data_IF_278186030947
#
_entry.id   IF_278186030947
#
_cell.length_a   1.000
_cell.length_b   1.000
_cell.length_c   1.000
_cell.angle_alpha   90.00
_cell.angle_beta   90.00
_cell.angle_gamma   90.00
#
_symmetry.space_group_name_H-M   'P 1'
#
loop_
_entity.id
_entity.type
_entity.pdbx_description
1 polymer ?
#
# COMPACT_ATOMS: atom_id res chain seq x y z
N UNK A 1 -31.93 -43.26 86.88
CA UNK A 1 -30.12 -42.74 86.10
C UNK A 1 -30.30 -42.80 84.99
N UNK A 2 -31.17 -43.74 83.71
CA UNK A 2 -31.04 -43.72 82.57
C UNK A 2 -31.65 -42.20 81.41
N UNK A 3 -32.54 -41.73 82.04
CA UNK A 3 -33.43 -40.91 81.58
C UNK A 3 -32.74 -39.47 81.70
N UNK A 4 -31.37 -39.13 82.41
CA UNK A 4 -30.87 -38.28 82.81
C UNK A 4 -29.77 -38.35 81.45
N UNK A 5 -29.15 -39.44 81.74
CA UNK A 5 -27.96 -39.88 80.22
C UNK A 5 -28.88 -39.99 78.95
N UNK A 6 -30.15 -40.12 78.93
CA UNK A 6 -30.50 -39.67 77.58
C UNK A 6 -31.06 -38.57 77.07
N UNK A 7 -31.52 -37.68 78.37
CA UNK A 7 -31.17 -35.98 78.24
C UNK A 7 -29.83 -36.02 77.59
N UNK A 8 -29.14 -36.20 78.32
CA UNK A 8 -27.76 -35.53 78.34
C UNK A 8 -27.56 -35.73 76.79
N UNK A 9 -27.11 -37.04 76.11
CA UNK A 9 -27.36 -37.71 74.70
C UNK A 9 -27.87 -36.31 73.94
N UNK A 10 -29.20 -36.42 74.14
CA UNK A 10 -29.90 -35.26 73.01
C UNK A 10 -29.20 -33.88 73.16
N UNK A 11 -29.44 -33.32 73.99
CA UNK A 11 -27.98 -32.11 74.42
C UNK A 11 -27.24 -32.35 73.66
N UNK A 12 -26.14 -33.32 73.52
CA UNK A 12 -25.08 -32.88 73.09
C UNK A 12 -25.11 -33.25 71.63
N UNK A 13 -25.73 -33.99 71.05
CA UNK A 13 -26.49 -33.95 69.69
C UNK A 13 -26.83 -32.77 69.02
N UNK A 14 -27.70 -31.87 69.73
CA UNK A 14 -28.03 -30.78 69.45
C UNK A 14 -26.93 -29.82 69.09
N UNK A 15 -26.16 -29.93 70.18
CA UNK A 15 -25.09 -28.67 69.96
C UNK A 15 -23.84 -29.34 69.11
N UNK A 16 -23.63 -30.61 68.52
CA UNK A 16 -22.71 -31.26 67.85
C UNK A 16 -23.76 -30.64 66.26
N UNK A 17 -25.30 -30.77 66.31
CA UNK A 17 -26.25 -30.53 64.81
C UNK A 17 -25.57 -29.14 64.83
N UNK A 18 -25.98 -28.01 65.56
CA UNK A 18 -25.71 -26.77 65.78
C UNK A 18 -24.67 -26.30 64.93
N UNK A 19 -23.60 -26.71 65.60
CA UNK A 19 -22.17 -26.52 65.55
C UNK A 19 -21.80 -26.96 63.75
N UNK A 20 -21.87 -28.17 63.20
CA UNK A 20 -21.89 -28.63 62.23
C UNK A 20 -22.62 -27.73 60.97
N UNK A 21 -23.89 -27.16 61.32
CA UNK A 21 -24.83 -26.32 60.33
C UNK A 21 -24.59 -25.11 60.23
N UNK A 22 -23.38 -24.20 61.40
CA UNK A 22 -22.60 -23.25 61.60
C UNK A 22 -21.47 -23.34 60.68
N UNK A 23 -20.33 -24.31 60.73
CA UNK A 23 -19.74 -24.50 60.41
C UNK A 23 -19.77 -24.57 58.65
N UNK A 24 -20.90 -25.71 57.91
CA UNK A 24 -21.48 -25.27 56.64
C UNK A 24 -21.73 -24.38 56.26
N UNK A 25 -22.73 -23.56 56.89
CA UNK A 25 -22.66 -22.24 56.45
C UNK A 25 -21.73 -21.15 56.40
N UNK A 26 -20.93 -20.73 57.58
CA UNK A 26 -19.68 -20.52 57.22
C UNK A 26 -18.62 -20.77 55.80
N UNK A 27 -18.58 -22.41 55.86
CA UNK A 27 -17.89 -22.71 54.52
C UNK A 27 -18.90 -21.90 53.20
N UNK A 28 -19.94 -21.93 53.32
CA UNK A 28 -21.29 -21.89 51.93
C UNK A 28 -20.49 -20.35 52.13
N UNK A 29 -20.55 -19.31 52.74
CA UNK A 29 -20.14 -17.82 52.62
C UNK A 29 -18.96 -17.86 51.98
N UNK A 30 -17.89 -17.91 52.63
CA UNK A 30 -16.20 -18.26 51.92
C UNK A 30 -16.32 -18.68 50.39
N UNK A 31 -16.99 -19.92 50.16
CA UNK A 31 -17.12 -20.50 48.73
C UNK A 31 -18.00 -19.25 47.96
N UNK A 32 -18.87 -18.66 48.25
CA UNK A 32 -19.76 -17.42 47.63
C UNK A 32 -18.59 -16.25 47.61
N UNK A 33 -18.23 -15.83 48.91
CA UNK A 33 -17.50 -14.84 48.30
C UNK A 33 -16.08 -14.95 47.44
N UNK A 34 -15.50 -16.04 47.36
CA UNK A 34 -14.48 -16.39 46.66
C UNK A 34 -15.31 -16.50 44.74
N UNK A 35 -15.90 -17.24 44.72
CA UNK A 35 -16.86 -16.98 43.38
C UNK A 35 -16.98 -15.73 43.02
N UNK A 36 -17.65 -14.81 44.06
CA UNK A 36 -17.97 -13.46 43.31
C UNK A 36 -16.57 -12.62 43.24
N UNK A 37 -15.19 -13.05 43.86
CA UNK A 37 -13.60 -12.46 43.90
C UNK A 37 -13.49 -12.74 42.38
N UNK A 38 -13.85 -14.48 41.87
CA UNK A 38 -13.48 -15.02 40.44
C UNK A 38 -14.18 -14.33 39.71
N UNK A 39 -15.44 -13.91 39.51
CA UNK A 39 -16.31 -13.25 38.55
C UNK A 39 -15.61 -11.47 38.36
N UNK A 40 -15.35 -10.72 39.57
CA UNK A 40 -14.90 -9.73 39.09
C UNK A 40 -13.24 -9.60 38.71
N UNK A 41 -12.36 -10.56 39.21
CA UNK A 41 -11.23 -10.87 38.59
C UNK A 41 -11.29 -11.27 36.95
N UNK A 42 -12.86 -11.94 36.41
CA UNK A 42 -12.60 -12.62 35.02
C UNK A 42 -14.01 -11.29 34.15
N UNK A 43 -14.18 -10.31 35.04
CA UNK A 43 -14.71 -9.51 34.10
C UNK A 43 -13.60 -8.43 34.11
N UNK A 44 -13.02 -7.68 34.86
CA UNK A 44 -11.44 -7.12 35.16
C UNK A 44 -10.65 -7.51 33.90
N UNK A 45 -11.06 -8.64 33.39
CA UNK A 45 -9.57 -9.21 32.67
C UNK A 45 -9.99 -9.28 31.23
N UNK A 46 -11.78 -9.82 31.48
CA UNK A 46 -12.11 -9.36 29.98
C UNK A 46 -12.37 -8.08 29.35
N UNK A 47 -12.63 -6.96 30.21
CA UNK A 47 -12.73 -5.64 29.90
C UNK A 47 -11.62 -4.99 29.66
N UNK A 48 -10.10 -5.85 30.07
CA UNK A 48 -8.91 -5.22 29.50
C UNK A 48 -8.71 -6.45 27.95
N UNK A 49 -8.83 -7.63 28.22
CA UNK A 49 -9.43 -8.39 26.53
C UNK A 49 -9.45 -7.17 25.85
N UNK A 50 -10.50 -6.80 26.20
CA UNK A 50 -11.64 -5.86 24.91
C UNK A 50 -10.96 -4.95 24.18
N UNK A 51 -10.34 -4.34 25.70
CA UNK A 51 -9.31 -2.64 24.90
C UNK A 51 -8.28 -3.37 24.37
N UNK A 52 -7.58 -4.34 24.66
CA UNK A 52 -6.46 -4.87 23.97
C UNK A 52 -7.26 -5.33 22.45
N UNK A 53 -7.71 -5.96 21.98
CA UNK A 53 -8.57 -6.73 20.99
C UNK A 53 -8.70 -5.40 19.77
N UNK A 54 -9.64 -4.33 20.41
CA UNK A 54 -9.57 -2.73 19.79
C UNK A 54 -8.74 -2.36 19.46
N UNK A 55 -7.87 -2.49 20.30
CA UNK A 55 -6.48 -1.67 19.75
C UNK A 55 -5.82 -2.37 18.61
N UNK A 56 -5.63 -3.56 18.84
CA UNK A 56 -5.07 -4.42 17.31
C UNK A 56 -5.96 -4.36 16.15
N UNK A 57 -7.20 -4.50 16.17
CA UNK A 57 -8.11 -4.13 15.33
C UNK A 57 -7.77 -2.92 14.71
N UNK A 58 -7.83 -1.88 15.36
CA UNK A 58 -7.97 -0.51 15.05
C UNK A 58 -6.48 -0.25 14.28
N UNK A 59 -5.32 -0.80 14.87
CA UNK A 59 -4.04 -1.06 13.88
C UNK A 59 -3.63 -1.81 13.11
N UNK A 60 -4.63 -2.76 12.85
CA UNK A 60 -4.75 -3.83 11.30
C UNK A 60 -5.46 -3.06 10.73
N UNK A 61 -6.99 -2.02 10.66
CA UNK A 61 -7.14 -1.26 9.99
C UNK A 61 -6.09 -0.18 9.21
N UNK A 62 -5.40 0.38 10.12
CA UNK A 62 -4.61 1.54 9.77
C UNK A 62 -3.44 0.88 8.94
N UNK A 63 -2.82 -0.51 9.47
CA UNK A 63 -2.15 -1.00 9.01
C UNK A 63 -2.43 -1.68 6.98
N UNK A 64 -3.90 -1.83 7.60
CA UNK A 64 -4.57 -2.41 5.60
C UNK A 64 -4.71 -0.74 4.81
N UNK A 65 -4.90 0.28 5.15
CA UNK A 65 -5.02 1.74 4.52
C UNK A 65 -3.39 1.45 4.28
N UNK A 66 -2.92 2.00 4.82
CA UNK A 66 -1.55 2.28 4.53
C UNK A 66 -0.79 1.27 3.62
N UNK A 67 -1.04 -0.07 3.54
CA UNK A 67 -0.55 -1.01 2.66
C UNK A 67 -0.93 -1.05 1.54
N UNK A 68 -2.47 -0.25 1.28
CA UNK A 68 -3.61 -0.11 0.17
C UNK A 68 -2.80 1.16 -0.38
N UNK A 69 -2.73 2.31 0.33
CA UNK A 69 -2.42 3.70 -0.06
C UNK A 69 -0.89 3.10 -0.73
N UNK A 70 0.18 2.32 -0.03
CA UNK A 70 1.92 2.02 -0.61
C UNK A 70 1.49 1.54 -2.28
N UNK A 71 0.69 0.49 -1.93
CA UNK A 71 0.25 -0.04 -3.20
C UNK A 71 -0.01 0.75 -4.48
N UNK A 72 -1.34 1.26 -4.22
CA UNK A 72 -1.44 2.68 -5.27
C UNK A 72 -0.18 3.39 -5.81
N UNK A 73 0.74 3.96 -4.87
CA UNK A 73 1.86 5.13 -4.69
C UNK A 73 2.97 3.81 -5.57
N UNK A 74 3.04 2.70 -5.50
CA UNK A 74 3.81 1.80 -6.08
C UNK A 74 3.02 1.62 -7.36
N UNK A 75 2.00 1.52 -7.64
CA UNK A 75 1.45 1.44 -8.78
C UNK A 75 1.68 2.72 -9.62
N UNK A 76 1.25 3.95 -9.32
CA UNK A 76 1.62 5.14 -10.15
C UNK A 76 3.00 5.64 -10.60
N UNK A 77 4.16 4.96 -9.58
CA UNK A 77 5.26 4.88 -9.87
C UNK A 77 5.54 4.36 -10.68
N UNK A 78 5.60 3.18 -11.19
CA UNK A 78 5.85 1.99 -12.32
C UNK A 78 5.08 2.17 -13.11
N UNK A 79 3.77 2.52 -13.24
CA UNK A 79 3.42 3.13 -14.55
C UNK A 79 4.08 4.66 -15.22
N UNK A 80 4.63 5.72 -14.47
CA UNK A 80 5.40 6.54 -14.17
C UNK A 80 6.45 6.22 -14.83
N UNK A 81 7.29 4.99 -14.77
CA UNK A 81 8.66 4.56 -14.88
C UNK A 81 8.35 4.01 -16.54
N UNK A 82 7.33 3.39 -16.62
CA UNK A 82 6.76 3.07 -17.70
C UNK A 82 7.15 3.53 -18.98
N UNK A 83 6.16 4.96 -18.71
CA UNK A 83 5.90 6.30 -19.46
C UNK A 83 7.66 6.86 -19.78
N UNK A 84 8.07 7.03 -18.89
CA UNK A 84 9.40 7.58 -18.89
C UNK A 84 10.35 6.84 -19.78
N UNK A 85 9.96 5.65 -19.64
CA UNK A 85 10.95 4.33 -20.81
C UNK A 85 10.65 4.41 -22.31
N UNK A 86 9.68 4.28 -22.09
CA UNK A 86 8.46 4.30 -23.61
C UNK A 86 9.23 5.61 -24.09
N UNK A 87 9.02 6.95 -23.72
CA UNK A 87 9.65 8.39 -23.96
C UNK A 87 10.95 8.55 -24.85
N UNK A 88 11.61 7.92 -23.46
CA UNK A 88 13.28 7.32 -23.56
C UNK A 88 13.12 7.54 -25.36
N UNK A 89 12.91 6.12 -25.70
CA UNK A 89 13.02 4.63 -26.71
C UNK A 89 12.23 5.57 -27.48
N UNK A 90 11.44 6.30 -27.89
CA UNK A 90 10.65 6.77 -28.78
C UNK A 90 11.97 7.96 -29.45
N UNK A 91 12.50 8.87 -28.36
CA UNK A 91 13.28 9.88 -28.56
C UNK A 91 14.56 9.44 -29.11
N UNK A 92 15.13 8.13 -28.75
CA UNK A 92 16.14 7.69 -29.05
C UNK A 92 16.05 7.08 -30.79
N UNK A 93 15.08 6.44 -30.65
CA UNK A 93 14.62 6.21 -32.53
C UNK A 93 14.41 7.76 -33.21
N UNK A 94 13.89 8.64 -32.59
CA UNK A 94 13.53 9.63 -33.66
C UNK A 94 15.03 10.31 -33.81
N UNK A 95 15.90 10.79 -32.37
CA UNK A 95 17.12 10.96 -32.54
C UNK A 95 17.77 10.03 -33.75
N UNK A 96 17.93 8.96 -33.65
CA UNK A 96 18.66 7.73 -34.88
C UNK A 96 18.09 8.14 -36.35
N UNK A 97 16.59 8.00 -36.29
CA UNK A 97 16.04 8.73 -37.86
C UNK A 97 16.56 10.21 -38.18
N UNK A 98 16.43 11.10 -37.15
CA UNK A 98 16.79 12.82 -37.68
C UNK A 98 18.64 12.86 -38.11
N UNK A 99 19.92 11.81 -37.30
CA UNK A 99 20.91 11.69 -38.24
C UNK A 99 21.17 10.93 -39.09
N UNK A 100 20.23 9.51 -39.74
CA UNK A 100 20.52 8.56 -41.10
C UNK A 100 19.70 9.93 -42.28
N UNK A 101 18.77 10.69 -41.72
CA UNK A 101 18.52 11.94 -42.76
C UNK A 101 19.29 13.23 -42.96
N UNK A 102 20.42 13.41 -41.85
CA UNK A 102 21.80 14.04 -41.88
C UNK A 102 22.43 13.65 -42.60
N UNK A 103 22.70 12.45 -42.48
CA UNK A 103 23.76 11.87 -42.97
C UNK A 103 23.48 11.27 -44.74
N UNK A 104 22.12 11.60 -44.75
CA UNK A 104 21.80 11.45 -46.46
C UNK A 104 22.49 12.31 -47.47
N UNK A 105 23.12 12.09 -48.12
CA UNK A 105 23.38 12.93 -49.57
C UNK A 105 22.74 13.70 -49.72
N UNK A 106 22.95 14.85 -49.83
CA UNK A 106 22.01 15.76 -50.80
C UNK A 106 21.84 15.64 -51.96
N UNK A 107 20.46 15.97 -52.60
CA UNK A 107 20.21 15.75 -54.24
C UNK A 107 20.99 16.24 -55.04
N UNK A 108 21.97 15.90 -55.95
CA UNK A 108 22.41 16.42 -57.19
C UNK A 108 21.99 18.00 -57.48
N UNK A 109 20.68 17.51 -57.68
CA UNK A 109 19.85 18.96 -58.02
C UNK A 109 19.99 20.74 -57.16
N UNK A 110 19.67 20.19 -55.90
CA UNK A 110 20.31 21.08 -54.33
C UNK A 110 21.76 21.37 -54.73
N UNK A 111 22.48 19.94 -54.64
CA UNK A 111 24.24 20.42 -55.02
C UNK A 111 24.29 21.75 -55.91
N UNK A 112 23.99 21.54 -57.33
CA UNK A 112 24.20 21.87 -58.32
C UNK A 112 23.57 23.75 -58.07
N UNK A 113 22.57 23.47 -57.27
CA UNK A 113 21.57 24.91 -57.07
C UNK A 113 22.66 25.87 -56.00
N UNK A 114 23.44 25.38 -55.38
CA UNK A 114 24.53 26.03 -54.37
C UNK A 114 25.40 26.74 -55.10
N UNK A 115 26.33 25.47 -56.39
CA UNK A 115 27.47 25.68 -56.92
C UNK A 115 27.71 26.91 -57.61
N UNK A 116 26.22 27.19 -57.96
CA UNK A 116 25.61 28.39 -58.91
C UNK A 116 26.81 29.57 -58.54
N UNK A 117 27.43 30.01 -59.49
CA UNK A 117 28.77 31.22 -59.30
C UNK A 117 26.87 32.45 -58.79
N UNK A 118 27.78 33.29 -57.53
CA UNK A 118 26.86 34.53 -57.39
C UNK A 118 26.57 35.21 -58.34
N UNK A 119 25.67 35.82 -58.54
CA UNK A 119 24.97 36.81 -59.71
C UNK A 119 24.98 38.31 -58.70
N UNK A 120 25.92 38.93 -59.14
CA UNK A 120 26.08 40.56 -58.97
C UNK A 120 25.50 41.27 -59.19
N UNK A 121 24.62 41.38 -60.40
CA UNK A 121 23.88 42.14 -60.62
C UNK A 121 22.72 41.60 -61.84
N UNK A 122 21.65 42.81 -62.27
CA UNK A 122 20.34 41.82 -62.51
C UNK A 122 20.46 41.48 -64.01
N UNK A 123 21.54 41.81 -64.93
CA UNK A 123 21.99 41.46 -65.97
C UNK A 123 22.60 39.66 -65.73
N UNK A 124 23.72 39.52 -65.03
CA UNK A 124 23.86 38.03 -64.94
C UNK A 124 22.95 37.20 -64.26
N UNK A 125 22.00 37.71 -63.12
CA UNK A 125 21.26 37.10 -63.14
C UNK A 125 20.28 36.56 -64.26
N UNK A 126 19.74 37.41 -64.81
CA UNK A 126 18.95 37.08 -66.29
C UNK A 126 19.95 35.78 -67.65
N UNK A 127 21.02 35.89 -67.49
CA UNK A 127 21.99 35.34 -67.92
C UNK A 127 22.19 33.72 -67.64
N UNK A 128 21.70 34.06 -65.67
CA UNK A 128 22.31 32.56 -65.20
C UNK A 128 20.83 31.60 -65.40
N UNK A 129 19.62 32.85 -65.21
CA UNK A 129 18.08 31.68 -65.51
C UNK A 129 17.37 31.50 -67.41
N UNK A 130 18.74 31.79 -68.27
CA UNK A 130 18.71 31.42 -69.34
C UNK A 130 19.50 30.14 -69.90
N UNK A 131 20.42 30.05 -68.96
CA UNK A 131 21.31 28.92 -69.27
C UNK A 131 20.57 26.97 -69.38
N UNK A 132 20.93 26.65 -70.35
CA UNK A 132 19.98 25.50 -70.65
C UNK A 132 20.50 24.83 -70.04
N UNK A 133 20.09 24.02 -68.49
CA UNK A 133 19.57 23.04 -68.27
C UNK A 133 18.50 23.07 -66.99
N UNK A 134 16.94 22.69 -67.50
CA UNK A 134 16.04 22.10 -66.49
C UNK A 134 16.52 21.42 -65.68
N UNK A 135 16.00 21.70 -64.20
CA UNK A 135 16.15 20.81 -63.13
C UNK A 135 14.92 19.82 -63.29
N UNK A 136 15.47 18.88 -64.14
CA UNK A 136 14.95 17.26 -64.28
C UNK A 136 14.52 16.62 -63.16
N UNK A 137 13.18 16.19 -62.42
CA UNK A 137 13.00 15.59 -61.43
C UNK A 137 14.47 14.06 -61.19
N UNK A 138 14.47 13.83 -60.47
CA UNK A 138 15.07 12.41 -60.18
C UNK A 138 13.90 11.10 -60.91
N UNK A 139 14.34 10.68 -61.92
CA UNK A 139 13.35 9.12 -62.36
C UNK A 139 13.87 8.06 -61.58
N UNK A 140 12.94 7.95 -60.95
CA UNK A 140 12.36 6.79 -59.75
C UNK A 140 13.55 5.41 -60.43
#
# INVERSE_FOLDING_TARGET
MNRLLAALAILLLVVLVTWALWQRTNAAEARAELAEQRLAEAHYREQQSQVIINALWENARRLETQRRALAEQQAALTHTAANRQATIEELHRENATLRAWADTRLPTAVIRLRDRPAATGARDYYQSVRGAQPLQPPRE
#
